data_IF_686612457464
#
_entry.id   IF_686612457464
#
_cell.length_a   1.000
_cell.length_b   1.000
_cell.length_c   1.000
_cell.angle_alpha   90.00
_cell.angle_beta   90.00
_cell.angle_gamma   90.00
#
_symmetry.space_group_name_H-M   'P 1'
#
loop_
_entity.id
_entity.type
_entity.pdbx_description
1 polymer ?
#
# COMPACT_ATOMS: atom_id res chain seq x y z
N UNK A 1 2.75 15.66 -27.11
CA UNK A 1 3.05 14.51 -25.60
C UNK A 1 1.84 14.85 -24.47
N UNK A 2 0.79 13.77 -24.52
CA UNK A 2 0.02 13.92 -23.05
C UNK A 2 0.94 14.78 -21.90
N UNK A 3 0.66 16.19 -21.11
CA UNK A 3 1.17 16.25 -20.29
C UNK A 3 0.67 15.23 -18.89
N UNK A 4 1.62 15.28 -18.17
CA UNK A 4 1.81 14.96 -16.89
C UNK A 4 2.06 15.76 -15.46
N UNK A 5 1.29 15.70 -14.60
CA UNK A 5 0.97 16.15 -13.30
C UNK A 5 1.61 15.40 -12.01
N UNK A 6 2.38 15.61 -10.82
CA UNK A 6 2.71 14.77 -10.25
C UNK A 6 2.22 15.34 -8.94
N UNK A 7 1.66 14.53 -7.78
CA UNK A 7 1.07 14.80 -6.54
C UNK A 7 1.97 13.93 -5.63
N UNK A 8 2.73 14.75 -4.63
CA UNK A 8 3.34 13.69 -3.55
C UNK A 8 2.81 14.52 -2.34
N UNK A 9 2.91 12.86 -1.42
CA UNK A 9 2.22 13.36 -0.28
C UNK A 9 3.25 12.83 0.68
N UNK A 10 3.13 13.45 1.80
CA UNK A 10 4.40 13.39 2.86
C UNK A 10 3.90 13.71 4.80
N UNK A 11 4.26 13.30 5.21
CA UNK A 11 5.05 14.00 6.73
C UNK A 11 6.03 13.32 7.68
N UNK A 12 7.04 14.76 7.28
CA UNK A 12 8.64 14.22 8.53
C UNK A 12 9.47 13.49 7.22
N UNK A 13 9.51 13.85 6.43
CA UNK A 13 9.99 12.58 5.02
C UNK A 13 11.29 13.23 5.15
N UNK A 14 11.71 14.69 5.25
CA UNK A 14 13.37 15.13 5.39
C UNK A 14 13.84 14.67 4.21
N UNK A 15 15.21 13.78 4.52
CA UNK A 15 16.03 13.70 3.13
C UNK A 15 15.13 12.70 2.43
N UNK A 16 14.38 12.12 2.44
CA UNK A 16 13.62 11.41 1.57
C UNK A 16 12.41 11.66 0.16
N UNK A 17 12.23 12.96 1.06
CA UNK A 17 11.11 14.12 0.25
C UNK A 17 12.01 14.68 -0.69
N UNK A 18 13.01 15.52 -0.22
CA UNK A 18 14.62 15.81 -0.98
C UNK A 18 14.88 14.88 -2.35
N UNK A 19 14.87 13.89 -2.07
CA UNK A 19 15.28 12.66 -3.06
C UNK A 19 13.79 12.84 -3.78
N UNK A 20 12.65 12.55 -3.44
CA UNK A 20 11.35 12.23 -4.35
C UNK A 20 11.24 13.75 -5.23
N UNK A 21 11.39 14.68 -4.67
CA UNK A 21 10.81 16.48 -5.26
C UNK A 21 12.22 16.40 -6.75
N UNK A 22 13.54 15.81 -6.01
CA UNK A 22 14.42 15.82 -7.20
C UNK A 22 14.17 14.68 -8.26
N UNK A 23 13.37 13.75 -8.16
CA UNK A 23 13.69 12.62 -9.26
C UNK A 23 12.17 13.17 -9.99
N UNK A 24 11.85 14.10 -9.69
CA UNK A 24 10.65 14.46 -10.13
C UNK A 24 10.88 16.01 -10.99
N UNK A 25 11.56 16.91 -11.14
CA UNK A 25 12.04 17.74 -11.47
C UNK A 25 12.70 17.53 -12.85
N UNK A 26 11.95 18.60 -13.61
CA UNK A 26 11.91 18.63 -15.24
C UNK A 26 11.32 17.82 -16.04
N UNK A 27 10.76 16.96 -15.06
CA UNK A 27 9.51 15.96 -15.83
C UNK A 27 8.20 15.95 -15.97
N UNK A 28 7.86 16.41 -14.59
CA UNK A 28 6.18 17.15 -14.61
C UNK A 28 5.84 18.23 -15.03
N UNK A 29 4.87 18.75 -15.53
CA UNK A 29 4.19 20.08 -16.04
C UNK A 29 3.86 20.69 -14.37
N UNK A 30 3.24 20.45 -13.75
CA UNK A 30 2.93 20.55 -12.27
C UNK A 30 3.62 19.65 -11.31
N UNK A 31 4.47 20.21 -10.26
CA UNK A 31 4.43 19.22 -8.89
C UNK A 31 3.72 19.95 -7.82
N UNK A 32 2.97 19.10 -7.41
CA UNK A 32 2.09 19.18 -6.08
C UNK A 32 2.49 18.68 -4.74
N UNK A 33 3.30 19.10 -4.08
CA UNK A 33 3.19 18.83 -2.50
C UNK A 33 2.45 18.69 -1.41
N UNK A 34 1.80 17.79 -1.08
CA UNK A 34 0.48 17.93 -0.42
C UNK A 34 1.18 17.53 1.17
N UNK A 35 1.24 18.50 1.95
CA UNK A 35 2.42 18.58 3.76
C UNK A 35 0.82 17.97 4.82
N UNK A 36 1.34 16.85 5.15
CA UNK A 36 0.17 16.52 6.66
C UNK A 36 0.35 16.61 7.77
N UNK A 37 1.19 17.80 7.92
CA UNK A 37 1.44 18.46 9.64
C UNK A 37 2.95 18.11 9.78
N UNK A 38 3.55 18.40 8.94
CA UNK A 38 4.84 18.22 9.39
C UNK A 38 5.82 19.18 9.87
N UNK A 39 6.54 18.86 10.74
CA UNK A 39 7.43 19.11 12.38
C UNK A 39 9.08 19.59 11.82
N UNK A 40 9.27 19.08 10.46
CA UNK A 40 10.61 19.11 10.15
C UNK A 40 10.89 20.07 9.00
N UNK A 41 11.80 20.14 7.85
CA UNK A 41 12.01 21.31 6.84
C UNK A 41 11.06 20.85 5.66
N UNK A 42 10.51 19.84 5.38
CA UNK A 42 9.48 18.99 3.86
C UNK A 42 8.75 20.27 3.67
N UNK A 43 8.36 20.78 4.63
CA UNK A 43 7.89 21.62 3.43
C UNK A 43 8.22 23.05 2.71
N UNK A 44 9.66 23.40 3.74
CA UNK A 44 10.46 24.40 2.87
C UNK A 44 11.11 23.59 1.58
N UNK A 45 11.50 22.59 2.00
CA UNK A 45 12.19 21.76 0.90
C UNK A 45 10.83 21.85 -0.31
N UNK A 46 10.46 21.29 0.19
CA UNK A 46 8.66 21.32 -1.27
C UNK A 46 9.07 22.81 -2.27
N UNK A 47 9.07 23.72 -1.20
CA UNK A 47 8.76 25.25 -2.14
C UNK A 47 10.34 25.61 -2.97
N UNK A 48 11.25 25.07 -2.03
CA UNK A 48 12.34 25.22 -2.49
C UNK A 48 12.56 24.87 -4.30
N UNK A 49 11.97 23.53 -4.12
CA UNK A 49 12.36 22.74 -5.61
C UNK A 49 11.26 23.16 -6.14
N UNK A 50 10.54 24.31 -6.36
CA UNK A 50 9.01 24.97 -7.29
C UNK A 50 7.91 23.84 -7.00
N UNK A 51 7.70 22.70 -5.79
CA UNK A 51 6.35 22.46 -5.74
C UNK A 51 5.58 23.37 -5.40
N UNK A 52 4.33 23.34 -6.05
CA UNK A 52 2.84 23.78 -5.15
C UNK A 52 2.59 23.19 -4.12
N UNK A 53 2.67 23.46 -2.74
CA UNK A 53 2.77 23.32 -1.13
C UNK A 53 0.98 23.14 -1.18
N UNK A 54 0.54 22.16 -0.65
CA UNK A 54 -0.87 22.35 -0.38
C UNK A 54 -0.81 21.71 1.32
N UNK A 55 -0.62 22.56 2.31
CA UNK A 55 -1.04 21.58 3.80
C UNK A 55 -2.46 21.28 4.00
N UNK A 56 -2.49 20.01 4.42
CA UNK A 56 -3.70 19.84 4.85
C UNK A 56 -4.46 19.85 6.06
N UNK A 57 -5.53 20.11 5.78
CA UNK A 57 -6.65 20.38 7.22
C UNK A 57 -6.27 19.49 8.25
N UNK A 58 -5.56 19.64 9.21
CA UNK A 58 -5.21 18.61 10.65
C UNK A 58 -6.12 18.82 11.29
N UNK A 59 -7.47 19.56 11.29
CA UNK A 59 -8.60 19.64 11.90
C UNK A 59 -9.01 18.30 12.50
N UNK A 60 -9.16 17.18 11.22
CA UNK A 60 -10.03 16.27 10.85
C UNK A 60 -8.61 15.24 10.99
N UNK A 61 -8.52 13.88 11.25
CA UNK A 61 -7.70 12.34 11.21
C UNK A 61 -7.02 12.78 9.49
N UNK A 62 -5.99 12.92 9.00
CA UNK A 62 -4.96 12.95 8.15
C UNK A 62 -5.27 11.28 7.54
N UNK A 63 -5.50 10.95 6.25
CA UNK A 63 -5.19 9.81 5.47
C UNK A 63 -4.44 10.39 3.98
N UNK A 64 -4.04 9.25 3.70
CA UNK A 64 -3.44 9.21 2.31
C UNK A 64 -4.24 9.70 1.34
N UNK A 65 -5.57 9.11 1.46
CA UNK A 65 -6.72 9.18 0.27
C UNK A 65 -7.06 11.03 0.81
N UNK A 66 -7.11 11.57 1.78
CA UNK A 66 -7.18 12.58 1.66
C UNK A 66 -6.30 13.70 1.21
N UNK A 67 -5.11 13.53 1.02
CA UNK A 67 -4.12 13.67 0.87
C UNK A 67 -3.75 13.85 -0.86
N UNK A 68 -3.63 12.76 -0.94
CA UNK A 68 -3.92 12.72 -2.97
C UNK A 68 -5.50 13.66 -3.06
N UNK A 69 -6.32 13.62 -2.69
CA UNK A 69 -7.35 14.02 -3.15
C UNK A 69 -7.03 15.78 -3.67
N UNK A 70 -6.71 16.09 -2.27
CA UNK A 70 -6.51 17.45 -1.89
C UNK A 70 -5.45 17.92 -3.06
N UNK A 71 -4.04 16.77 -3.23
CA UNK A 71 -3.44 17.23 -4.08
C UNK A 71 -3.68 17.20 -5.73
N UNK A 72 -4.49 16.26 -6.18
CA UNK A 72 -5.17 16.44 -7.54
C UNK A 72 -6.10 18.02 -7.39
N UNK A 73 -6.69 18.10 -6.40
CA UNK A 73 -7.88 19.27 -6.63
C UNK A 73 -6.97 20.56 -6.38
N UNK A 74 -5.78 20.23 -6.05
CA UNK A 74 -4.86 21.67 -6.07
C UNK A 74 -4.32 21.66 -7.96
N UNK A 75 -4.40 20.70 -8.85
CA UNK A 75 -3.77 20.34 -10.25
C UNK A 75 -5.02 21.54 -11.29
N UNK A 76 -4.04 22.39 -11.94
CA UNK A 76 -4.82 23.05 -13.13
C UNK A 76 -4.93 22.13 -13.89
N UNK A 77 -6.43 22.05 -14.53
CA UNK A 77 -6.72 20.82 -15.83
C UNK A 77 -5.67 19.35 -16.37
N UNK A 78 -5.56 18.94 -15.02
CA UNK A 78 -4.64 17.66 -15.57
C UNK A 78 -5.21 16.78 -16.65
N UNK A 79 -4.74 15.97 -17.12
CA UNK A 79 -4.50 14.79 -18.24
C UNK A 79 -4.05 13.71 -17.40
N UNK A 80 -3.13 13.72 -17.52
CA UNK A 80 -2.05 12.55 -16.09
C UNK A 80 -1.76 13.16 -14.99
N UNK A 81 -2.22 12.27 -14.12
CA UNK A 81 -1.60 12.58 -13.08
C UNK A 81 -0.61 10.92 -12.24
N UNK A 82 0.56 11.38 -11.65
CA UNK A 82 1.28 10.64 -10.92
C UNK A 82 1.55 11.10 -9.72
N UNK A 83 0.79 9.99 -9.09
CA UNK A 83 0.59 9.97 -7.27
C UNK A 83 2.21 9.10 -6.93
N UNK A 84 2.91 9.45 -6.08
CA UNK A 84 3.78 9.36 -5.31
C UNK A 84 3.88 9.44 -3.92
N UNK A 85 4.68 8.36 -2.86
CA UNK A 85 4.49 8.61 -1.62
C UNK A 85 5.56 9.38 -1.53
N UNK A 86 5.85 10.70 -0.16
CA UNK A 86 6.93 11.60 -0.52
C UNK A 86 8.19 10.71 0.49
N UNK A 87 8.03 9.29 1.00
CA UNK A 87 9.50 8.45 0.92
C UNK A 87 10.08 7.81 -0.42
N UNK A 88 9.66 7.84 -1.62
CA UNK A 88 9.57 7.31 -3.28
C UNK A 88 10.34 8.02 -4.02
N UNK A 89 11.61 7.66 -4.27
CA UNK A 89 12.14 8.78 -5.10
C UNK A 89 11.33 7.92 -7.06
N UNK A 90 11.27 8.59 -7.92
CA UNK A 90 11.03 8.14 -9.18
C UNK A 90 12.28 7.54 -9.97
N UNK A 91 12.02 6.18 -10.86
CA UNK A 91 12.87 6.03 -12.06
C UNK A 91 13.12 7.17 -13.22
N UNK A 92 14.21 7.19 -13.24
CA UNK A 92 14.05 7.60 -14.87
C UNK A 92 13.53 7.41 -16.21
N UNK A 93 12.58 8.06 -16.57
CA UNK A 93 12.38 7.37 -17.90
C UNK A 93 10.44 6.91 -17.52
N UNK A 94 10.51 6.65 -16.12
CA UNK A 94 9.18 5.75 -15.95
C UNK A 94 7.62 7.00 -16.13
N UNK A 95 7.56 7.68 -16.05
CA UNK A 95 6.86 9.25 -16.41
C UNK A 95 6.87 8.75 -18.08
N UNK A 96 7.22 8.60 -18.43
CA UNK A 96 7.47 8.58 -20.39
C UNK A 96 6.66 7.64 -20.71
N UNK A 97 7.68 6.00 -20.01
CA UNK A 97 6.83 4.56 -20.28
C UNK A 97 5.43 4.68 -20.21
N UNK A 98 5.11 5.12 -18.55
CA UNK A 98 3.59 5.11 -18.22
C UNK A 98 2.49 6.03 -18.82
N UNK A 99 3.01 7.02 -19.33
CA UNK A 99 2.09 8.20 -20.88
C UNK A 99 2.20 7.39 -21.71
N UNK A 100 2.96 6.70 -22.33
CA UNK A 100 3.54 6.08 -23.70
C UNK A 100 2.21 4.93 -23.85
N UNK A 101 1.73 4.17 -22.63
CA UNK A 101 1.54 3.39 -22.43
C UNK A 101 -0.26 3.73 -22.23
N UNK A 102 -0.41 4.47 -21.50
CA UNK A 102 -1.81 5.38 -21.55
C UNK A 102 -2.31 5.48 -23.18
N UNK A 103 -1.28 6.25 -23.51
CA UNK A 103 -1.55 6.98 -24.75
C UNK A 103 -1.67 5.75 -25.85
N UNK A 104 -1.51 4.44 -25.70
CA UNK A 104 -1.42 3.37 -26.62
C UNK A 104 -2.31 2.74 -26.22
N UNK A 105 -3.43 2.79 -24.82
CA UNK A 105 -4.13 1.97 -24.42
C UNK A 105 -5.59 3.09 -23.74
N UNK A 106 -6.21 3.35 -24.47
CA UNK A 106 -7.41 4.55 -24.29
C UNK A 106 -7.84 3.41 -23.19
N UNK A 107 -8.41 2.14 -23.13
CA UNK A 107 -9.53 1.41 -22.17
C UNK A 107 -8.34 1.26 -20.76
N UNK A 108 -7.67 1.38 -21.14
CA UNK A 108 -6.45 1.57 -19.71
C UNK A 108 -6.72 2.94 -18.64
N UNK A 109 -7.41 2.74 -17.73
CA UNK A 109 -7.52 4.20 -16.89
C UNK A 109 -6.43 4.58 -15.65
N UNK A 110 -5.47 3.10 -15.15
CA UNK A 110 -4.20 3.10 -14.46
C UNK A 110 -2.94 2.60 -14.82
N UNK A 111 -1.86 2.83 -14.45
CA UNK A 111 -0.73 2.59 -14.86
C UNK A 111 0.02 2.41 -13.47
N UNK A 112 0.77 1.28 -13.46
CA UNK A 112 2.09 1.30 -12.11
C UNK A 112 2.93 0.29 -12.60
N UNK A 113 4.08 -0.09 -11.64
CA UNK A 113 5.46 -0.51 -12.23
C UNK A 113 5.64 -0.85 -11.18
N UNK A 114 7.32 -1.13 -10.99
CA UNK A 114 7.86 -2.16 -9.20
C UNK A 114 7.86 -1.01 -8.79
N UNK A 115 7.84 -1.63 -7.62
CA UNK A 115 8.09 -0.79 -6.28
C UNK A 115 9.86 -1.28 -5.96
N UNK A 116 11.01 -0.78 -6.01
CA UNK A 116 12.11 -1.50 -5.08
C UNK A 116 12.27 -0.95 -3.86
N UNK A 117 12.85 -1.83 -3.20
CA UNK A 117 13.51 -1.56 -1.73
C UNK A 117 15.44 -0.52 -1.69
N UNK A 118 15.40 0.23 -1.45
CA UNK A 118 16.94 0.62 -1.71
C UNK A 118 17.67 0.26 -0.39
N UNK A 119 17.24 -0.17 0.65
CA UNK A 119 17.32 -0.79 1.85
C UNK A 119 17.34 -2.46 2.00
N UNK A 120 17.18 -3.15 0.92
CA UNK A 120 16.64 -4.48 0.47
C UNK A 120 17.25 -5.45 1.77
N UNK A 121 18.58 -5.59 1.70
CA UNK A 121 19.19 -6.42 2.53
C UNK A 121 19.51 -6.33 3.88
N UNK A 122 19.55 -4.64 4.24
CA UNK A 122 19.41 -4.07 5.70
C UNK A 122 18.64 -5.05 6.99
N UNK A 123 17.60 -5.78 6.69
CA UNK A 123 16.81 -6.72 7.09
C UNK A 123 15.58 -7.59 6.75
N UNK A 124 15.08 -8.35 7.47
CA UNK A 124 13.88 -9.50 6.93
C UNK A 124 12.46 -8.93 6.68
N UNK A 125 12.39 -7.87 7.32
CA UNK A 125 11.42 -6.80 7.15
C UNK A 125 11.16 -6.59 5.78
N UNK A 126 12.60 -5.52 5.59
CA UNK A 126 12.47 -4.94 4.01
C UNK A 126 12.57 -6.00 2.90
N UNK A 127 13.87 -6.85 2.67
CA UNK A 127 13.50 -8.17 1.80
C UNK A 127 11.92 -8.60 1.70
N UNK A 128 10.89 -9.25 2.48
CA UNK A 128 9.82 -8.87 2.47
C UNK A 128 8.86 -8.14 1.70
N UNK A 129 8.90 -6.66 1.78
CA UNK A 129 8.29 -5.44 1.49
C UNK A 129 8.89 -5.53 -0.17
N UNK A 130 9.91 -6.15 -0.12
CA UNK A 130 10.98 -5.40 -1.93
C UNK A 130 9.82 -6.81 -2.66
N UNK A 131 9.84 -8.28 -1.97
CA UNK A 131 9.23 -9.01 -2.24
C UNK A 131 7.63 -8.89 -3.12
N UNK A 132 6.93 -8.36 -2.21
CA UNK A 132 5.28 -8.23 -1.59
C UNK A 132 5.28 -7.02 -3.08
N UNK A 133 6.29 -5.98 -3.56
CA UNK A 133 6.16 -5.03 -4.52
C UNK A 133 6.46 -5.48 -5.94
N UNK A 134 7.06 -6.37 -5.79
CA UNK A 134 7.42 -7.34 -7.06
C UNK A 134 6.40 -7.99 -7.80
N UNK A 135 5.35 -7.86 -8.36
CA UNK A 135 4.18 -8.55 -8.45
C UNK A 135 4.38 -8.61 -10.49
N UNK A 136 4.05 -9.57 -10.87
CA UNK A 136 4.18 -9.54 -12.28
C UNK A 136 3.26 -8.63 -12.75
N UNK A 137 4.18 -7.89 -14.20
CA UNK A 137 3.39 -6.86 -15.17
C UNK A 137 2.00 -7.60 -15.93
N UNK A 138 1.06 -6.98 -16.40
CA UNK A 138 -0.22 -7.18 -17.01
C UNK A 138 -1.31 -6.45 -16.17
N UNK A 139 -2.16 -6.42 -16.92
CA UNK A 139 -3.60 -6.02 -16.21
C UNK A 139 -3.73 -6.80 -14.83
N UNK A 140 -4.01 -6.03 -13.86
CA UNK A 140 -4.17 -6.11 -12.43
C UNK A 140 -5.08 -5.52 -11.43
N UNK A 141 -5.69 -6.15 -10.62
CA UNK A 141 -6.62 -5.87 -10.07
C UNK A 141 -6.57 -4.60 -9.01
N UNK A 142 -5.15 -4.03 -8.40
CA UNK A 142 -5.19 -3.76 -7.49
C UNK A 142 -3.23 -2.73 -7.53
N UNK A 143 -2.97 -1.81 -7.02
CA UNK A 143 -1.40 -1.37 -7.13
C UNK A 143 -1.10 -1.11 -5.41
N UNK A 144 -0.43 -0.19 -5.58
CA UNK A 144 0.10 0.42 -3.92
C UNK A 144 -0.39 2.11 -4.67
N UNK A 145 0.15 2.89 -3.29
CA UNK A 145 -0.38 4.31 -3.40
C UNK A 145 0.52 4.90 -4.75
N UNK A 146 1.75 4.45 -5.36
CA UNK A 146 2.14 5.07 -6.41
C UNK A 146 1.50 4.68 -7.48
N UNK A 147 1.04 5.63 -8.21
CA UNK A 147 0.48 4.99 -9.47
C UNK A 147 0.09 6.24 -10.83
N UNK A 148 0.18 6.09 -11.97
CA UNK A 148 0.07 7.05 -12.90
C UNK A 148 -1.87 6.82 -13.41
N UNK A 149 -3.00 8.13 -13.37
CA UNK A 149 -4.01 7.51 -13.81
C UNK A 149 -4.19 8.61 -14.67
N UNK A 150 -5.44 8.06 -15.25
CA UNK A 150 -6.12 9.84 -16.10
C UNK A 150 -6.69 10.35 -15.45
N UNK A 151 -7.10 11.88 -15.33
CA UNK A 151 -7.48 12.61 -14.71
C UNK A 151 -9.10 12.43 -14.63
N UNK A 152 -9.53 12.00 -15.92
CA UNK A 152 -10.86 11.63 -16.06
C UNK A 152 -11.44 10.82 -15.21
N UNK A 153 -10.60 9.28 -15.13
CA UNK A 153 -10.80 8.07 -14.32
C UNK A 153 -11.27 8.66 -12.83
N UNK A 154 -9.66 9.39 -12.19
CA UNK A 154 -10.30 10.07 -11.05
C UNK A 154 -11.64 10.62 -10.79
N UNK A 155 -12.00 11.50 -11.53
CA UNK A 155 -13.09 12.80 -11.93
C UNK A 155 -14.25 11.52 -11.47
N UNK A 156 -14.67 10.54 -12.45
CA UNK A 156 -15.26 9.66 -12.68
C UNK A 156 -15.59 8.97 -11.61
N UNK A 157 -14.57 8.56 -10.52
CA UNK A 157 -14.87 7.56 -9.30
C UNK A 157 -14.95 8.63 -7.93
N UNK A 158 -15.18 9.97 -7.93
CA UNK A 158 -14.78 11.06 -7.11
C UNK A 158 -13.53 10.94 -6.09
N UNK A 159 -12.39 10.57 -6.99
CA UNK A 159 -11.12 10.28 -6.07
C UNK A 159 -11.03 9.62 -4.99
N UNK A 160 -10.31 9.80 -4.15
CA UNK A 160 -10.30 8.53 -3.15
C UNK A 160 -11.05 8.59 -1.86
N UNK A 161 -11.43 7.39 -1.01
CA UNK A 161 -12.67 7.64 -0.15
C UNK A 161 -11.76 8.55 0.80
N UNK A 162 -11.97 9.48 1.79
CA UNK A 162 -11.10 9.91 2.56
C UNK A 162 -11.02 9.29 4.04
N UNK A 163 -12.25 8.51 4.14
CA UNK A 163 -12.52 7.79 5.70
C UNK A 163 -11.07 6.35 5.48
N UNK A 164 -10.95 5.99 4.46
CA UNK A 164 -9.91 4.42 4.15
C UNK A 164 -8.72 4.92 4.60
N UNK A 165 -8.42 4.54 5.80
CA UNK A 165 -6.85 5.11 6.68
C UNK A 165 -5.82 3.58 6.00
N UNK A 166 -6.22 2.58 5.31
CA UNK A 166 -5.39 1.57 5.11
C UNK A 166 -5.86 0.54 4.16
N UNK A 167 -4.88 0.23 2.70
CA UNK A 167 -5.43 -0.20 1.27
C UNK A 167 -6.67 0.39 0.81
N UNK A 168 -6.40 2.22 1.17
CA UNK A 168 -7.28 3.03 -0.01
C UNK A 168 -6.92 2.64 -1.27
N UNK A 169 -5.85 2.36 -1.65
CA UNK A 169 -4.82 1.79 -3.28
C UNK A 169 -6.05 0.80 -3.39
N UNK A 170 -6.27 0.11 -2.44
CA UNK A 170 -7.17 -1.48 -2.66
C UNK A 170 -8.64 -0.80 -3.32
N UNK A 171 -8.62 0.18 -2.69
CA UNK A 171 -10.40 0.56 -2.35
C UNK A 171 -10.54 1.59 -3.60
N UNK A 172 -10.51 2.29 -4.26
CA UNK A 172 -10.02 3.02 -5.25
C UNK A 172 -9.94 2.18 -6.17
N UNK A 173 -8.93 1.17 -6.87
CA UNK A 173 -8.91 -0.04 -7.53
C UNK A 173 -10.16 -0.80 -8.19
N UNK A 174 -10.43 -0.79 -6.74
CA UNK A 174 -11.68 -1.65 -6.66
C UNK A 174 -13.19 -0.51 -7.85
N UNK A 175 -13.16 0.62 -7.33
CA UNK A 175 -14.20 1.54 -8.06
C UNK A 175 -13.54 1.99 -9.72
N UNK A 176 -12.37 1.58 -9.65
CA UNK A 176 -12.14 2.19 -10.84
C UNK A 176 -12.36 0.77 -11.68
N UNK A 177 -12.31 -0.09 -11.37
CA UNK A 177 -12.53 -1.69 -12.28
C UNK A 177 -14.43 -1.36 -12.30
N UNK A 178 -14.82 -1.57 -11.42
CA UNK A 178 -16.39 -1.07 -11.49
C UNK A 178 -17.17 -0.11 -11.95
N UNK A 179 -16.13 0.74 -12.58
CA UNK A 179 -16.60 2.50 -13.79
C UNK A 179 -16.10 1.89 -15.09
N UNK A 180 -15.32 0.60 -15.33
CA UNK A 180 -15.27 -0.14 -16.65
C UNK A 180 -13.85 -0.02 -17.03
N UNK A 181 -13.20 0.20 -16.43
CA UNK A 181 -11.60 0.56 -16.82
C UNK A 181 -10.69 -0.36 -16.38
N UNK A 182 -9.65 -0.96 -17.05
CA UNK A 182 -8.59 -1.52 -16.83
C UNK A 182 -7.33 -0.84 -16.04
N UNK A 183 -6.82 -1.28 -15.32
CA UNK A 183 -5.53 -1.34 -14.40
C UNK A 183 -4.46 -2.34 -14.48
N UNK A 184 -3.04 -1.46 -15.23
CA UNK A 184 -1.96 -2.13 -15.47
C UNK A 184 -1.02 -2.13 -14.73
N UNK A 185 0.03 -2.87 -14.50
CA UNK A 185 1.50 -3.13 -14.19
C UNK A 185 2.27 -3.15 -15.71
N UNK A 186 3.02 -1.64 -15.72
CA UNK A 186 4.27 -2.16 -16.83
C UNK A 186 5.43 -2.84 -16.15
N UNK A 187 6.62 -3.40 -17.10
CA UNK A 187 7.40 -3.79 -16.97
C UNK A 187 8.68 -3.51 -16.64
N UNK A 188 8.25 -1.96 -15.90
CA UNK A 188 9.53 -0.84 -15.70
C UNK A 188 9.52 -0.71 -13.99
N UNK A 189 10.69 -0.48 -13.52
CA UNK A 189 11.00 -0.03 -12.26
C UNK A 189 10.18 1.43 -11.87
N UNK A 190 9.36 1.38 -11.15
CA UNK A 190 8.64 2.52 -11.05
C UNK A 190 9.11 3.88 -9.55
N UNK A 191 9.25 2.95 -8.88
CA UNK A 191 9.78 4.17 -7.78
C UNK A 191 11.16 3.24 -6.76
N UNK A 192 11.75 4.42 -6.14
CA UNK A 192 12.71 3.44 -5.24
C UNK A 192 12.26 4.22 -3.85
N UNK A 193 12.02 3.05 -2.81
CA UNK A 193 11.04 3.03 -1.49
C UNK A 193 12.18 2.89 -0.38
N UNK A 194 12.36 3.97 0.65
CA UNK A 194 12.83 3.45 2.27
C UNK A 194 11.93 2.92 2.83
N UNK A 195 11.61 1.34 3.03
CA UNK A 195 10.94 1.73 4.44
C UNK A 195 11.13 1.73 5.60
N UNK A 196 12.36 1.53 5.48
CA UNK A 196 12.85 2.01 7.01
C UNK A 196 12.27 0.92 8.60
N UNK A 197 12.08 -0.60 7.80
CA UNK A 197 11.62 -1.29 8.82
C UNK A 197 12.90 -1.89 9.20
N UNK A 198 13.21 -1.51 10.55
CA UNK A 198 14.29 -1.97 11.26
C UNK A 198 13.84 -3.03 12.60
N UNK A 199 12.75 -2.72 12.95
CA UNK A 199 12.20 -3.52 13.82
C UNK A 199 11.43 -4.57 13.58
N UNK A 200 11.03 -5.37 14.56
CA UNK A 200 9.91 -6.52 14.37
C UNK A 200 8.54 -5.83 14.70
N UNK A 201 8.51 -4.73 16.32
CA UNK A 201 7.39 -3.91 16.25
C UNK A 201 6.81 -3.38 15.27
N UNK A 202 7.70 -2.50 14.08
CA UNK A 202 7.45 -2.03 13.01
C UNK A 202 6.70 -2.42 12.24
N UNK A 203 7.07 -3.75 11.67
CA UNK A 203 6.52 -5.28 11.17
C UNK A 203 4.99 -5.35 11.37
N UNK A 204 4.90 -5.45 12.91
CA UNK A 204 3.88 -5.88 13.82
C UNK A 204 2.60 -5.07 13.30
N UNK A 205 3.02 -4.05 13.65
CA UNK A 205 1.89 -3.23 13.30
C UNK A 205 1.62 -2.62 12.17
N UNK A 206 2.55 -2.51 11.29
CA UNK A 206 1.95 -2.62 9.72
C UNK A 206 1.15 -3.73 8.93
N UNK A 207 1.62 -4.85 9.75
CA UNK A 207 0.37 -6.22 9.87
C UNK A 207 -0.81 -5.63 10.49
N UNK A 208 -1.15 -4.64 11.50
CA UNK A 208 -1.93 -4.52 12.02
C UNK A 208 -3.14 -3.54 11.38
N UNK A 209 -1.82 -2.96 10.65
CA UNK A 209 -2.89 -1.94 9.83
C UNK A 209 -3.26 -2.74 8.72
N UNK A 210 -2.80 -3.36 7.78
CA UNK A 210 -3.33 -4.62 6.93
C UNK A 210 -4.40 -5.25 7.12
N UNK A 211 -4.44 -5.75 8.50
CA UNK A 211 -5.43 -6.57 8.54
C UNK A 211 -7.16 -5.52 9.15
N UNK A 212 -6.56 -3.77 9.49
CA UNK A 212 -7.69 -3.32 9.86
C UNK A 212 -8.45 -2.78 8.02
N UNK A 213 -7.30 -2.60 6.61
CA UNK A 213 -7.45 -2.53 5.51
C UNK A 213 -8.72 -3.88 4.86
N UNK A 214 -7.94 -4.72 5.06
CA UNK A 214 -9.15 -6.15 5.43
C UNK A 214 -10.23 -5.95 5.65
N UNK A 215 -10.44 -5.55 6.58
CA UNK A 215 -11.76 -5.23 7.16
C UNK A 215 -12.93 -4.13 7.02
N UNK A 216 -11.71 -2.79 6.47
CA UNK A 216 -12.24 -1.47 6.35
C UNK A 216 -12.94 -1.86 4.63
N UNK A 217 -12.00 -2.33 3.88
CA UNK A 217 -12.45 -2.26 2.36
C UNK A 217 -12.80 -3.34 1.95
N UNK A 218 -13.38 -4.85 2.70
CA UNK A 218 -13.75 -5.74 2.72
C UNK A 218 -16.10 -5.72 3.57
N UNK A 219 -15.79 -4.65 4.46
CA UNK A 219 -16.98 -4.24 4.46
C UNK A 219 -17.51 -2.74 3.63
N UNK A 220 -16.90 -2.11 2.57
CA UNK A 220 -17.22 -1.38 1.47
C UNK A 220 -17.44 -2.06 0.41
N UNK A 221 -16.89 -3.15 -0.07
CA UNK A 221 -16.98 -4.12 -1.31
C UNK A 221 -16.55 -5.62 -0.62
N UNK A 222 -17.88 -6.08 0.11
CA UNK A 222 -18.30 -7.61 0.07
C UNK A 222 -17.47 -8.30 -0.01
N UNK A 223 -17.28 -8.27 -1.62
CA UNK A 223 -16.57 -9.60 -2.78
C UNK A 223 -14.88 -9.58 -2.39
N UNK A 224 -14.50 -8.52 -2.17
CA UNK A 224 -12.99 -8.28 -2.07
C UNK A 224 -12.33 -8.27 -0.61
N UNK A 225 -11.54 -9.00 -0.60
CA UNK A 225 -10.23 -9.20 0.85
C UNK A 225 -11.06 -10.58 1.01
N UNK A 226 -12.30 -11.61 0.22
CA UNK A 226 -12.52 -12.45 0.70
C UNK A 226 -11.92 -13.47 1.75
N UNK A 227 -11.08 -13.95 0.58
CA UNK A 227 -9.44 -15.09 1.11
C UNK A 227 -8.98 -14.67 2.54
N UNK A 228 -8.40 -13.22 2.23
CA UNK A 228 -7.30 -12.44 3.19
C UNK A 228 -8.19 -12.88 4.59
N UNK A 229 -9.25 -12.41 4.52
CA UNK A 229 -10.53 -12.05 5.74
C UNK A 229 -10.37 -13.88 6.40
N UNK A 230 -10.88 -14.16 5.84
CA UNK A 230 -11.23 -15.56 6.31
C UNK A 230 -9.76 -16.67 6.31
N UNK A 231 -8.68 -16.28 5.69
CA UNK A 231 -7.58 -16.76 6.32
C UNK A 231 -7.25 -16.35 7.80
N UNK A 232 -7.16 -15.06 7.94
CA UNK A 232 -7.12 -14.30 9.49
C UNK A 232 -7.85 -14.66 10.15
N UNK A 233 -9.56 -15.19 9.90
CA UNK A 233 -9.89 -15.70 11.25
C UNK A 233 -10.03 -17.37 11.68
N UNK A 234 -9.54 -18.11 9.96
CA UNK A 234 -8.93 -19.43 10.63
C UNK A 234 -7.77 -19.32 11.46
N UNK A 235 -6.64 -18.67 10.66
CA UNK A 235 -4.99 -19.33 11.46
C UNK A 235 -4.86 -17.69 12.69
N UNK A 236 -5.82 -16.93 12.55
CA UNK A 236 -5.40 -16.05 13.55
C UNK A 236 -6.49 -15.83 14.53
N UNK A 237 -7.83 -16.65 14.82
CA UNK A 237 -8.70 -16.70 15.45
C UNK A 237 -9.23 -18.34 15.79
N UNK A 238 -9.58 -19.13 14.97
CA UNK A 238 -10.43 -20.48 15.23
C UNK A 238 -9.10 -21.41 16.02
N UNK A 239 -8.08 -21.50 14.52
CA UNK A 239 -6.58 -22.58 15.29
C UNK A 239 -6.26 -22.28 16.31
N UNK A 240 -6.01 -20.80 17.25
CA UNK A 240 -5.70 -20.80 18.31
C UNK A 240 -6.44 -20.99 19.85
N UNK A 241 -7.73 -21.01 19.16
CA UNK A 241 -8.75 -21.03 20.29
C UNK A 241 -8.88 -22.66 20.37
N UNK A 242 -8.71 -23.34 19.11
CA UNK A 242 -9.01 -24.94 19.23
C UNK A 242 -7.88 -25.30 19.75
N UNK A 243 -6.04 -25.14 19.99
CA UNK A 243 -4.99 -25.41 20.64
C UNK A 243 -5.31 -25.00 21.79
N UNK A 244 -6.09 -24.08 22.20
CA UNK A 244 -6.19 -23.71 23.58
C UNK A 244 -7.52 -24.74 24.18
N UNK A 245 -8.15 -24.88 23.07
CA UNK A 245 -9.00 -25.88 23.86
C UNK A 245 -8.55 -27.37 23.97
N UNK A 246 -7.87 -27.93 23.18
CA UNK A 246 -6.97 -28.89 22.93
C UNK A 246 -6.35 -29.07 24.10
N UNK A 247 -5.44 -28.67 25.03
CA UNK A 247 -4.65 -28.35 26.01
C UNK A 247 -5.81 -28.54 27.25
N UNK A 248 -6.92 -28.19 27.19
CA UNK A 248 -7.89 -28.73 28.57
C UNK A 248 -8.86 -29.72 28.17
N UNK A 249 -8.39 -30.54 26.72
CA UNK A 249 -9.41 -31.71 26.52
C UNK A 249 -8.83 -32.68 26.26
N UNK A 250 -8.31 -32.45 25.20
CA UNK A 250 -6.94 -33.49 24.42
C UNK A 250 -5.78 -33.06 23.59
N UNK A 251 -4.75 -33.24 23.91
CA UNK A 251 -3.31 -33.15 23.38
C UNK A 251 -3.33 -33.26 21.77
N UNK A 252 -4.47 -34.34 21.22
CA UNK A 252 -4.55 -34.74 20.02
C UNK A 252 -5.09 -33.46 19.12
N UNK A 253 -5.68 -32.85 19.89
CA UNK A 253 -6.50 -31.56 18.98
C UNK A 253 -5.38 -30.47 19.04
N UNK A 254 -4.91 -30.15 20.39
CA UNK A 254 -3.50 -29.17 19.78
C UNK A 254 -2.32 -29.72 19.15
N UNK A 255 -2.23 -30.92 18.66
CA UNK A 255 -0.92 -31.72 18.09
C UNK A 255 -1.56 -31.19 16.42
N UNK A 256 -2.86 -31.38 16.42
CA UNK A 256 -3.35 -31.33 14.66
C UNK A 256 -3.30 -30.10 14.56
N UNK A 257 -3.52 -28.92 15.56
CA UNK A 257 -3.69 -27.34 15.12
C UNK A 257 -2.35 -27.18 14.71
N UNK A 258 -1.16 -27.52 15.42
CA UNK A 258 0.66 -27.38 15.34
C UNK A 258 0.64 -28.40 13.83
N UNK A 259 -0.09 -29.09 13.71
CA UNK A 259 0.02 -30.14 12.22
C UNK A 259 -0.24 -28.94 11.12
N UNK A 260 -1.92 -28.69 11.26
CA UNK A 260 -2.39 -27.37 10.14
C UNK A 260 -1.20 -26.33 10.15
N UNK A 261 -0.50 -25.68 11.53
CA UNK A 261 0.19 -24.38 11.09
C UNK A 261 1.84 -24.92 10.51
N UNK A 262 2.11 -26.41 10.96
CA UNK A 262 3.44 -26.82 10.37
C UNK A 262 3.44 -27.13 8.90
N UNK A 263 1.74 -27.29 8.00
CA UNK A 263 2.13 -27.88 6.55
C UNK A 263 1.42 -26.38 5.69
N UNK A 264 0.93 -25.06 6.60
CA UNK A 264 1.04 -23.85 6.08
C UNK A 264 2.19 -23.56 6.01
N UNK A 265 3.17 -23.30 6.86
CA UNK A 265 4.47 -22.54 6.86
C UNK A 265 5.09 -23.51 5.84
N UNK A 266 5.11 -24.51 5.72
CA UNK A 266 5.76 -25.41 4.69
C UNK A 266 5.49 -24.87 3.19
N UNK A 267 3.94 -25.04 3.04
CA UNK A 267 3.09 -24.52 1.67
C UNK A 267 3.05 -23.53 1.17
N UNK A 268 3.75 -22.73 2.46
CA UNK A 268 4.18 -21.06 2.07
C UNK A 268 5.56 -20.97 1.79
N UNK A 269 6.19 -21.55 2.19
CA UNK A 269 7.65 -21.09 2.23
C UNK A 269 7.97 -22.21 0.10
N UNK A 270 6.86 -23.33 -0.16
CA UNK A 270 7.25 -23.89 -1.39
C UNK A 270 6.69 -23.17 -2.52
N UNK A 271 5.81 -22.30 -1.98
CA UNK A 271 4.96 -21.71 -3.13
C UNK A 271 5.81 -20.37 -3.28
N UNK A 272 6.46 -19.73 -2.44
CA UNK A 272 8.01 -18.39 -2.36
C UNK A 272 8.94 -18.81 -2.94
N UNK A 273 9.47 -20.50 -3.16
CA UNK A 273 10.52 -21.15 -4.11
C UNK A 273 9.88 -20.85 -5.19
N UNK A 274 9.11 -21.50 -5.56
CA UNK A 274 8.41 -21.55 -7.11
C UNK A 274 8.04 -20.20 -7.86
N UNK A 275 7.54 -19.14 -6.89
CA UNK A 275 8.04 -17.88 -7.38
C UNK A 275 9.04 -17.05 -7.58
N UNK A 276 10.21 -17.65 -7.03
CA UNK A 276 11.50 -17.12 -7.67
C UNK A 276 12.05 -16.92 -6.36
N UNK A 277 11.84 -17.12 -5.07
CA UNK A 277 12.75 -16.54 -3.68
C UNK A 277 13.58 -17.62 -3.65
N UNK A 278 14.92 -17.23 -3.59
CA UNK A 278 15.93 -18.33 -2.65
C UNK A 278 15.63 -18.83 -1.36
N UNK A 279 15.52 -20.24 -1.36
CA UNK A 279 15.13 -21.16 -0.67
C UNK A 279 15.57 -20.71 1.07
N UNK A 280 16.60 -20.21 1.50
CA UNK A 280 16.50 -19.24 3.02
C UNK A 280 15.54 -18.48 3.17
N UNK A 281 15.29 -17.57 1.56
CA UNK A 281 14.61 -16.23 2.20
C UNK A 281 12.94 -16.58 2.27
N UNK A 282 12.56 -17.92 1.57
CA UNK A 282 11.10 -18.20 1.16
C UNK A 282 10.94 -18.38 2.97
N UNK A 283 11.81 -19.57 3.25
CA UNK A 283 11.46 -19.70 4.62
C UNK A 283 11.50 -18.75 5.78
N UNK A 284 12.40 -17.95 5.53
CA UNK A 284 12.30 -16.95 6.96
C UNK A 284 11.20 -15.92 6.83
N UNK A 285 10.48 -15.65 5.10
CA UNK A 285 9.80 -14.99 4.77
C UNK A 285 8.14 -15.89 5.27
N UNK A 286 8.04 -17.01 4.99
CA UNK A 286 6.77 -17.70 5.12
C UNK A 286 6.54 -17.73 6.86
N UNK A 287 7.52 -17.51 7.58
CA UNK A 287 7.47 -17.32 9.08
C UNK A 287 6.26 -16.19 9.33
N UNK A 288 7.12 -15.27 8.72
CA UNK A 288 6.51 -13.85 8.99
C UNK A 288 4.92 -13.70 8.30
N UNK A 289 4.66 -14.77 7.43
CA UNK A 289 3.32 -14.50 6.94
C UNK A 289 2.59 -15.18 7.58
N UNK A 290 2.93 -16.32 7.69
CA UNK A 290 2.46 -17.57 9.02
C UNK A 290 1.76 -16.33 10.24
N UNK A 291 2.86 -16.34 11.13
CA UNK A 291 2.26 -15.24 12.14
C UNK A 291 1.60 -13.78 11.98
N UNK A 292 1.52 -13.40 10.83
CA UNK A 292 0.84 -11.91 10.38
C UNK A 292 -0.43 -12.05 10.29
N UNK A 293 -1.10 -13.57 10.64
CA UNK A 293 -2.60 -13.79 10.79
C UNK A 293 -3.31 -13.15 12.37
N UNK A 294 -2.56 -13.09 13.40
CA UNK A 294 -2.55 -12.47 14.55
C UNK A 294 -2.50 -11.32 14.64
N UNK A 295 -1.54 -10.26 14.31
CA UNK A 295 -1.74 -9.14 14.16
C UNK A 295 -2.48 -8.12 13.30
N UNK A 296 -2.79 -9.18 11.61
CA UNK A 296 -4.35 -8.54 10.94
C UNK A 296 -5.21 -9.41 12.01
N UNK A 297 -5.72 -9.72 12.41
CA UNK A 297 -6.70 -10.01 13.62
C UNK A 297 -6.97 -8.97 14.47
N UNK A 298 -6.14 -8.11 14.98
CA UNK A 298 -5.90 -7.45 15.72
C UNK A 298 -6.71 -5.94 14.89
N UNK A 299 -5.72 -5.56 13.93
CA UNK A 299 -6.53 -5.03 13.21
C UNK A 299 -7.74 -4.81 12.74
N UNK A 300 -8.39 -6.27 12.23
CA UNK A 300 -9.77 -5.94 12.14
C UNK A 300 -10.59 -6.15 12.98
N UNK A 301 -10.24 -6.34 14.44
CA UNK A 301 -10.88 -6.43 15.30
C UNK A 301 -11.04 -5.12 16.07
N UNK A 302 -9.94 -3.92 15.66
CA UNK A 302 -9.80 -2.22 15.53
C UNK A 302 -10.77 -1.80 15.20
N UNK A 303 -10.85 -2.64 13.67
CA UNK A 303 -11.87 -1.57 12.78
C UNK A 303 -13.53 -1.36 13.29
N UNK A 304 -13.63 -3.55 13.47
CA UNK A 304 -15.17 -3.16 14.02
C UNK A 304 -15.39 -2.58 15.24
N UNK A 305 -14.78 -2.36 16.32
CA UNK A 305 -14.76 -1.71 17.35
C UNK A 305 -14.78 -0.60 17.04
N UNK A 306 -14.12 0.16 16.29
CA UNK A 306 -14.13 1.35 15.84
C UNK A 306 -15.37 1.97 15.21
N UNK A 307 -15.74 1.06 14.48
CA UNK A 307 -16.93 1.32 13.72
C UNK A 307 -18.03 0.73 14.82
N UNK A 308 -18.16 0.15 15.65
CA UNK A 308 -19.32 -0.03 16.71
C UNK A 308 -19.42 1.28 17.90
N UNK A 309 -18.11 1.54 17.74
CA UNK A 309 -17.95 2.96 18.96
C UNK A 309 -18.36 4.18 18.12
N UNK A 310 -18.63 3.97 16.62
CA UNK A 310 -19.02 5.07 16.19
C UNK A 310 -17.55 6.26 16.24
N UNK A 311 -16.58 5.77 16.38
CA UNK A 311 -15.05 6.59 16.61
C UNK A 311 -14.49 6.76 15.44
N UNK A 312 -13.46 7.71 15.58
CA UNK A 312 -12.94 8.13 13.64
C UNK A 312 -11.98 7.21 13.59
N UNK A 313 -11.86 6.79 12.40
CA UNK A 313 -11.10 5.92 12.06
C UNK A 313 -9.64 7.30 11.38
N UNK A 314 -8.55 6.58 12.52
CA UNK A 314 -7.31 7.25 12.85
C UNK A 314 -6.33 6.05 12.16
N UNK A 315 -5.28 6.70 11.29
CA UNK A 315 -4.06 6.14 10.60
C UNK A 315 -3.30 5.05 11.68
N UNK A 316 -2.76 3.69 11.18
CA UNK A 316 -2.24 3.21 12.24
C UNK A 316 -0.52 3.42 11.65
N UNK A 317 0.52 4.71 12.28
CA UNK A 317 1.24 4.67 12.21
C UNK A 317 2.68 3.50 12.66
N UNK A 318 3.45 3.21 11.83
CA UNK A 318 4.56 2.08 11.95
C UNK A 318 6.01 2.68 12.12
N UNK A 319 6.24 3.74 11.10
CA UNK A 319 7.45 4.37 11.24
C UNK A 319 7.90 5.30 12.19
#
# INVERSE_FOLDING_TARGET
MTPVDVVLIGRNEGDRLKAALASVAGQARQIVYVDSGSTDDSVAAAERAGAKVVNLDMTRPFTAARARNAGFDALDAPEYVQFIDGDCALVPGYLDAARAFLDLNPGTGMVTGWRSEIHRDATLYNQLCDWEWRRPAGEIAACGGDMMVRAQLWRDVDGMNPDVIAAEDDEVCVRFRKAGWTLHRIPHEMTRHDAAMTRFGQWWTRAVRTGHGFAQVGHLHPEYFVRERRRVLVYGLALPLLFLAGLLTTLWLSAAVLAIYALNYVRTAQGLIRDGLPAAQAWRHSLLLTLSKIPNLIGMARFHTRRVRRSDMRIIEYK
#
